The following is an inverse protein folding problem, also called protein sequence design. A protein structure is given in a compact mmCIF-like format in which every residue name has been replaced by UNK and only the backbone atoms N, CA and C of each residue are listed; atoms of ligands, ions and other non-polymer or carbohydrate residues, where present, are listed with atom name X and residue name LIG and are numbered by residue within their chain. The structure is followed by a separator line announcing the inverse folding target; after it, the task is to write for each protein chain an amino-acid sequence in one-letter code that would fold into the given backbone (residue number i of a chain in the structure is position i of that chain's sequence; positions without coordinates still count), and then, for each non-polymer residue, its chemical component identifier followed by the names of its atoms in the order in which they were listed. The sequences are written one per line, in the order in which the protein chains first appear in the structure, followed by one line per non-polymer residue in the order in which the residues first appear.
data_IF_278065826323
#
_entry.id   IF_278065826323
#
_cell.length_a   1.000
_cell.length_b   1.000
_cell.length_c   1.000
_cell.angle_alpha   90.00
_cell.angle_beta   90.00
_cell.angle_gamma   90.00
#
_symmetry.space_group_name_H-M   'P 1'
#
loop_
_entity.id
_entity.type
_entity.pdbx_description
1 polymer ?
#
# COMPACT_ATOMS: atom_id res chain seq x y z
N UNK A 1 -11.02 8.05 -38.36
CA UNK A 1 -10.45 8.23 -36.82
C UNK A 1 -10.89 7.19 -35.68
N UNK A 2 -10.60 6.58 -35.15
CA UNK A 2 -11.84 5.54 -34.02
C UNK A 2 -11.68 6.45 -32.98
N UNK A 3 -13.10 6.83 -32.05
CA UNK A 3 -13.38 7.46 -31.44
C UNK A 3 -12.33 7.77 -30.32
N UNK A 4 -12.47 8.92 -29.73
CA UNK A 4 -11.85 9.58 -28.39
C UNK A 4 -12.28 8.45 -27.59
N UNK A 5 -11.72 8.44 -26.54
CA UNK A 5 -11.74 7.34 -25.07
C UNK A 5 -11.81 8.62 -24.27
N UNK A 6 -12.78 8.29 -23.17
CA UNK A 6 -12.91 9.11 -22.25
C UNK A 6 -13.44 8.17 -20.80
N UNK A 7 -12.11 8.71 -19.51
CA UNK A 7 -12.51 7.57 -18.59
C UNK A 7 -12.69 8.68 -17.70
N UNK A 8 -13.34 8.76 -16.85
CA UNK A 8 -14.04 9.54 -15.50
C UNK A 8 -12.41 9.09 -14.35
N UNK A 9 -12.15 10.05 -13.41
CA UNK A 9 -11.03 9.80 -12.27
C UNK A 9 -12.03 10.29 -11.24
N UNK A 10 -11.82 9.48 -10.16
CA UNK A 10 -12.35 9.81 -8.72
C UNK A 10 -11.55 9.69 -8.04
N UNK A 11 -10.74 10.56 -7.22
CA UNK A 11 -9.92 10.39 -6.37
C UNK A 11 -10.10 10.44 -4.82
N UNK A 12 -9.94 9.49 -4.01
CA UNK A 12 -10.02 9.09 -2.49
C UNK A 12 -8.76 9.32 -1.84
N UNK A 13 -8.63 10.15 -1.22
CA UNK A 13 -7.29 10.77 -0.03
C UNK A 13 -6.30 11.62 -1.55
N UNK A 14 -6.06 12.78 -0.57
CA UNK A 14 -5.24 14.07 -1.31
C UNK A 14 -3.98 14.10 0.09
N UNK A 15 -3.70 13.30 0.90
CA UNK A 15 -2.62 13.42 1.47
C UNK A 15 -1.24 13.12 0.37
N UNK A 16 -0.02 12.96 1.29
CA UNK A 16 1.60 12.94 0.24
C UNK A 16 1.52 12.30 -1.08
N UNK A 17 0.94 10.80 -0.99
CA UNK A 17 0.90 9.90 -1.95
C UNK A 17 -0.43 10.47 -2.78
N UNK A 18 -1.87 11.00 -2.71
CA UNK A 18 -2.40 11.64 -2.90
C UNK A 18 -2.30 12.66 -4.33
N UNK A 19 -1.51 13.75 -3.82
CA UNK A 19 -1.07 14.74 -3.75
C UNK A 19 -0.35 14.81 -5.19
N UNK A 20 0.91 13.65 -5.26
CA UNK A 20 1.57 13.10 -6.15
C UNK A 20 1.36 12.85 -7.42
N UNK A 21 0.03 11.75 -7.24
CA UNK A 21 -0.94 11.42 -8.30
C UNK A 21 -1.56 12.62 -8.69
N UNK A 22 -2.31 13.46 -8.19
CA UNK A 22 -2.80 14.00 -9.04
C UNK A 22 -2.11 14.80 -9.93
N UNK A 23 -0.76 15.54 -9.18
CA UNK A 23 0.29 16.19 -10.05
C UNK A 23 0.31 15.30 -11.56
N UNK A 24 0.99 13.97 -11.25
CA UNK A 24 1.44 13.25 -12.31
C UNK A 24 -0.21 12.79 -13.59
N UNK A 25 -1.17 12.64 -12.59
CA UNK A 25 -2.30 12.43 -13.70
C UNK A 25 -2.84 13.90 -14.34
N UNK A 26 -2.37 14.95 -14.14
CA UNK A 26 -2.44 16.23 -14.94
C UNK A 26 -1.27 16.03 -16.19
N UNK A 27 -0.32 15.88 -15.92
CA UNK A 27 1.06 15.72 -17.01
C UNK A 27 0.70 14.68 -17.86
N UNK A 28 -0.04 13.10 -17.06
CA UNK A 28 -0.19 12.06 -17.91
C UNK A 28 -1.62 12.25 -19.13
N UNK A 29 -2.57 12.99 -18.39
CA UNK A 29 -3.77 13.87 -18.97
C UNK A 29 -3.76 14.31 -19.80
N UNK A 30 -2.76 15.57 -20.34
CA UNK A 30 -2.31 16.29 -21.12
C UNK A 30 -1.85 15.32 -22.35
N UNK A 31 -0.40 14.58 -21.93
CA UNK A 31 0.03 13.72 -22.82
C UNK A 31 -1.28 12.76 -23.74
N UNK A 32 -1.75 11.97 -22.91
CA UNK A 32 -2.61 11.24 -23.86
C UNK A 32 -4.48 11.68 -24.28
N UNK A 33 -4.11 12.90 -23.90
CA UNK A 33 -5.25 13.85 -24.66
C UNK A 33 -4.53 14.32 -26.46
N UNK A 34 -3.32 14.05 -26.44
CA UNK A 34 -2.92 14.65 -28.08
C UNK A 34 -2.13 13.63 -28.65
N UNK A 35 -2.85 11.99 -28.26
CA UNK A 35 -2.57 10.97 -29.14
C UNK A 35 -2.87 10.77 -30.44
N UNK A 36 -2.37 10.75 -31.61
CA UNK A 36 -2.67 11.52 -32.59
C UNK A 36 -3.80 9.90 -33.27
N UNK A 37 -3.41 8.86 -32.47
CA UNK A 37 -4.23 7.54 -32.80
C UNK A 37 -5.07 7.62 -31.92
N UNK A 38 -5.27 7.47 -30.84
CA UNK A 38 -6.22 7.30 -29.78
C UNK A 38 -6.22 8.21 -28.98
N UNK A 39 -6.95 9.13 -28.75
CA UNK A 39 -6.79 10.29 -27.52
C UNK A 39 -7.06 9.62 -27.01
N UNK A 40 -6.97 9.73 -25.89
CA UNK A 40 -7.67 9.39 -24.00
C UNK A 40 -7.64 10.65 -22.73
N UNK A 41 -8.95 10.94 -22.95
CA UNK A 41 -9.83 12.10 -21.90
C UNK A 41 -9.46 11.74 -20.50
N UNK A 42 -8.66 11.98 -19.60
CA UNK A 42 -8.88 11.40 -18.27
C UNK A 42 -8.87 13.03 -17.73
N UNK A 43 -10.39 12.57 -17.26
CA UNK A 43 -11.04 13.51 -16.64
C UNK A 43 -11.09 13.46 -14.46
N UNK A 44 -10.76 14.42 -14.23
CA UNK A 44 -10.77 14.37 -12.78
C UNK A 44 -12.67 14.89 -12.19
N UNK A 45 -13.48 13.99 -11.65
CA UNK A 45 -14.58 14.30 -11.43
C UNK A 45 -15.50 14.30 -9.92
N UNK A 46 -14.55 13.99 -9.42
CA UNK A 46 -14.34 13.63 -7.37
C UNK A 46 -13.21 13.85 -7.18
N UNK A 47 -12.86 14.73 -5.99
CA UNK A 47 -11.66 14.23 -4.95
C UNK A 47 -12.26 14.67 -3.87
N UNK A 48 -11.61 13.82 -2.52
CA UNK A 48 -12.03 13.63 -1.41
C UNK A 48 -10.85 13.93 -0.45
N UNK A 49 -11.11 13.83 0.47
CA UNK A 49 -10.18 14.36 1.95
C UNK A 49 -10.81 13.42 2.96
N UNK A 50 -10.67 13.62 4.11
CA UNK A 50 -11.33 13.04 5.56
C UNK A 50 -12.68 13.61 5.99
N UNK A 51 -12.89 15.09 5.11
CA UNK A 51 -13.92 15.96 6.11
C UNK A 51 -14.40 16.51 5.09
N UNK A 52 -13.66 16.56 3.53
CA UNK A 52 -13.88 17.12 2.47
C UNK A 52 -14.77 16.39 0.80
N UNK A 53 -15.44 17.20 0.16
CA UNK A 53 -15.86 16.47 -0.65
C UNK A 53 -15.71 17.42 -1.93
N UNK A 54 -15.19 17.88 -3.08
CA UNK A 54 -15.16 18.24 -4.54
C UNK A 54 -15.75 17.31 -5.26
N UNK A 55 -17.31 17.38 -6.48
CA UNK A 55 -17.27 16.76 -7.32
C UNK A 55 -18.40 17.08 -8.07
N UNK A 56 -18.66 16.91 -9.47
CA UNK A 56 -19.00 17.63 -10.46
C UNK A 56 -20.61 16.94 -10.44
N UNK A 57 -21.85 17.43 -10.18
CA UNK A 57 -23.22 16.99 -10.22
C UNK A 57 -23.61 16.87 -12.09
N UNK A 58 -22.64 17.30 -12.79
CA UNK A 58 -23.31 16.88 -14.13
C UNK A 58 -22.02 16.10 -14.55
N UNK A 59 -21.04 15.58 -14.44
CA UNK A 59 -19.36 14.84 -14.76
C UNK A 59 -18.64 15.09 -15.50
N UNK A 60 -19.13 17.29 -15.49
CA UNK A 60 -17.79 18.28 -16.12
C UNK A 60 -17.00 17.98 -15.40
N UNK A 61 -15.33 17.82 -16.33
CA UNK A 61 -13.88 17.57 -15.52
C UNK A 61 -13.94 19.11 -14.50
N UNK A 62 -13.66 18.41 -13.45
CA UNK A 62 -12.99 19.60 -12.05
C UNK A 62 -10.99 20.05 -12.95
N UNK A 63 -10.36 20.89 -12.46
CA UNK A 63 -9.71 21.64 -12.73
C UNK A 63 -8.41 20.95 -12.16
N UNK A 64 -7.80 20.15 -12.66
CA UNK A 64 -6.03 19.47 -12.32
C UNK A 64 -5.36 20.54 -12.00
N UNK A 65 -5.31 21.26 -12.27
CA UNK A 65 -4.68 22.60 -11.42
C UNK A 65 -5.31 23.31 -10.59
N UNK A 66 -6.33 23.73 -10.26
CA UNK A 66 -7.58 24.15 -9.08
C UNK A 66 -7.88 23.28 -7.51
N UNK A 67 -7.74 22.15 -8.18
CA UNK A 67 -8.42 21.03 -7.54
C UNK A 67 -8.41 21.53 -5.52
N UNK A 68 -7.23 21.89 -5.42
CA UNK A 68 -6.60 21.92 -4.02
C UNK A 68 -7.72 22.91 -3.80
N UNK A 69 -7.50 24.22 -3.86
CA UNK A 69 -7.91 25.54 -3.70
C UNK A 69 -9.85 25.35 -3.26
N UNK A 70 -10.02 24.91 -5.01
CA UNK A 70 -11.70 24.26 -4.60
C UNK A 70 -11.80 23.38 -4.24
N UNK A 71 -11.62 22.32 -3.61
CA UNK A 71 -11.16 21.39 -2.73
C UNK A 71 -11.59 21.87 -1.21
N UNK A 72 -10.58 22.74 -0.89
CA UNK A 72 -10.32 23.81 0.36
C UNK A 72 -11.72 24.66 0.51
N UNK A 73 -11.87 25.25 -0.31
CA UNK A 73 -12.97 26.25 -0.47
C UNK A 73 -14.72 25.84 -0.71
N UNK A 74 -14.80 24.18 -0.68
CA UNK A 74 -15.84 23.26 -0.38
C UNK A 74 -16.14 23.11 0.85
N UNK A 75 -17.88 23.40 0.97
CA UNK A 75 -17.90 22.69 1.93
C UNK A 75 -18.91 21.73 2.37
N UNK A 76 -18.70 21.07 0.92
CA UNK A 76 -19.82 19.74 0.83
C UNK A 76 -18.95 18.68 1.95
N UNK A 77 -19.68 18.51 2.79
CA UNK A 77 -19.11 16.68 3.72
C UNK A 77 -18.79 15.53 3.01
N UNK A 78 -17.64 14.77 3.52
CA UNK A 78 -17.60 13.68 2.61
C UNK A 78 -18.66 12.54 2.40
N UNK A 79 -18.60 11.82 1.55
CA UNK A 79 -19.96 11.20 1.45
C UNK A 79 -19.34 9.44 2.03
N UNK A 80 -20.47 8.77 2.47
CA UNK A 80 -20.21 7.68 2.57
C UNK A 80 -19.64 6.55 1.18
N UNK A 81 -18.75 5.97 1.40
CA UNK A 81 -18.37 5.19 -0.17
C UNK A 81 -19.53 4.46 -0.66
N UNK A 82 -20.77 4.23 0.13
CA UNK A 82 -21.94 3.89 -0.96
C UNK A 82 -22.59 4.58 -1.94
N UNK A 83 -22.67 6.22 -0.45
CA UNK A 83 -23.36 7.11 -1.66
C UNK A 83 -22.37 7.45 -3.01
N UNK A 84 -21.22 7.31 -2.60
CA UNK A 84 -19.67 7.90 -3.63
C UNK A 84 -20.20 6.86 -4.88
N UNK A 85 -19.97 5.25 -4.78
CA UNK A 85 -20.13 4.23 -5.44
C UNK A 85 -21.52 4.47 -6.38
N UNK A 86 -22.74 5.29 -5.34
CA UNK A 86 -23.96 5.20 -6.14
C UNK A 86 -24.01 6.61 -7.65
N UNK A 87 -23.25 7.49 -6.93
CA UNK A 87 -23.03 8.36 -7.67
C UNK A 87 -22.39 8.69 -9.20
N UNK A 88 -20.67 7.65 -8.86
CA UNK A 88 -20.14 7.38 -9.77
C UNK A 88 -20.63 6.26 -10.69
N UNK A 89 -21.37 5.35 -10.26
CA UNK A 89 -22.21 4.29 -11.32
C UNK A 89 -23.04 5.48 -12.67
N UNK A 90 -23.75 5.93 -12.41
CA UNK A 90 -24.33 6.86 -13.24
C UNK A 90 -23.56 7.81 -14.25
N UNK A 91 -22.34 7.74 -13.75
CA UNK A 91 -21.48 8.49 -14.75
C UNK A 91 -21.64 8.23 -16.51
N UNK A 92 -21.32 8.65 -17.57
CA UNK A 92 -22.15 8.83 -18.57
C UNK A 92 -20.87 7.88 -19.12
N UNK A 93 -19.72 7.49 -18.67
CA UNK A 93 -18.87 7.16 -19.23
C UNK A 93 -18.18 6.17 -17.88
N UNK A 94 -16.64 5.35 -18.48
CA UNK A 94 -16.23 4.42 -17.45
C UNK A 94 -15.27 5.08 -16.63
N UNK A 95 -15.21 4.78 -14.87
CA UNK A 95 -14.99 5.64 -13.85
C UNK A 95 -13.61 4.59 -13.43
N UNK A 96 -12.93 5.37 -13.24
CA UNK A 96 -11.66 4.73 -12.07
C UNK A 96 -11.69 5.43 -10.81
N UNK A 97 -12.30 4.63 -9.61
CA UNK A 97 -11.75 4.93 -7.95
C UNK A 97 -10.30 4.98 -7.61
N UNK A 98 -9.88 6.01 -7.93
CA UNK A 98 -7.71 5.82 -7.23
C UNK A 98 -7.93 6.21 -5.12
N UNK A 99 -8.12 5.33 -4.78
CA UNK A 99 -8.04 5.30 -3.22
C UNK A 99 -6.62 5.60 -3.17
N UNK A 100 -6.17 6.49 -2.80
CA UNK A 100 -4.95 6.80 -2.22
C UNK A 100 -5.22 6.94 -0.72
N UNK A 101 -5.92 6.03 0.21
CA UNK A 101 -5.96 6.36 1.38
C UNK A 101 -5.12 5.19 1.88
N UNK A 102 -5.06 4.74 3.65
CA UNK A 102 -5.01 3.38 4.61
C UNK A 102 -6.57 3.37 5.33
N UNK A 103 -7.52 3.93 4.45
CA UNK A 103 -9.23 3.50 5.18
C UNK A 103 -9.72 2.57 5.35
N UNK A 104 -9.88 1.86 6.08
CA UNK A 104 -9.86 0.62 6.01
C UNK A 104 -12.12 0.68 5.66
N UNK A 105 -12.53 1.68 6.18
CA UNK A 105 -13.75 1.82 5.26
C UNK A 105 -13.93 2.05 3.90
N UNK A 106 -12.95 2.67 3.17
CA UNK A 106 -13.21 2.58 1.55
C UNK A 106 -12.76 0.73 1.52
N UNK A 107 -11.94 0.15 2.28
CA UNK A 107 -11.71 -0.92 1.33
C UNK A 107 -12.23 -1.87 1.48
N UNK A 108 -13.53 -2.34 2.74
CA UNK A 108 -14.42 -2.92 2.87
C UNK A 108 -15.60 -2.57 1.77
N UNK A 109 -15.87 -1.65 1.30
CA UNK A 109 -17.16 -1.18 -0.12
C UNK A 109 -16.17 -1.36 -1.33
N UNK A 110 -14.74 -1.63 -1.53
CA UNK A 110 -14.43 -2.13 -2.82
C UNK A 110 -15.26 -3.44 -3.48
N UNK A 111 -16.46 -4.14 -3.37
CA UNK A 111 -16.85 -5.18 -3.93
C UNK A 111 -18.11 -4.14 -4.04
N UNK A 112 -18.53 -3.30 -3.69
CA UNK A 112 -19.33 -2.67 -3.93
C UNK A 112 -19.41 -1.57 -5.40
N UNK A 113 -17.94 -1.01 -5.45
CA UNK A 113 -17.42 -0.16 -6.18
C UNK A 113 -17.47 -1.04 -7.54
N UNK A 114 -16.92 -2.30 -7.36
CA UNK A 114 -16.32 -3.26 -8.39
C UNK A 114 -17.91 -4.07 -9.01
N UNK A 115 -18.90 -4.04 -8.37
CA UNK A 115 -19.72 -4.68 -8.81
C UNK A 115 -20.91 -3.70 -9.89
N UNK A 116 -20.46 -2.46 -9.60
CA UNK A 116 -21.29 -0.97 -10.18
C UNK A 116 -20.01 -1.19 -11.61
N UNK A 117 -19.36 -1.98 -12.02
CA UNK A 117 -18.24 -1.71 -13.37
C UNK A 117 -17.49 -0.39 -12.76
N UNK A 118 -17.38 0.02 -11.80
CA UNK A 118 -16.31 1.21 -11.56
C UNK A 118 -14.73 0.57 -10.87
N UNK A 119 -14.10 0.42 -11.62
CA UNK A 119 -12.35 -0.05 -11.50
C UNK A 119 -11.94 0.91 -10.52
N UNK A 120 -10.94 0.22 -9.79
CA UNK A 120 -9.98 0.46 -8.49
C UNK A 120 -8.47 0.83 -8.92
N UNK A 121 -7.62 1.92 -8.13
CA UNK A 121 -6.34 1.91 -8.79
C UNK A 121 -5.93 2.26 -7.20
N UNK A 122 -5.38 1.54 -6.22
CA UNK A 122 -4.79 1.85 -5.37
C UNK A 122 -3.73 1.51 -4.61
N UNK A 123 -3.27 2.08 -3.59
CA UNK A 123 -1.83 1.72 -2.76
C UNK A 123 -2.00 0.47 -1.19
N UNK A 124 -3.79 1.50 -1.05
CA UNK A 124 -4.49 0.41 0.30
C UNK A 124 -4.10 -0.75 0.59
N UNK A 125 -3.27 -1.37 1.21
CA UNK A 125 -3.69 -2.49 1.93
C UNK A 125 -4.59 -3.14 2.04
N UNK A 126 -5.07 -2.50 3.26
CA UNK A 126 -6.69 -3.03 4.06
C UNK A 126 -7.62 -4.28 3.00
N UNK A 127 -7.65 -3.79 1.89
CA UNK A 127 -8.30 -4.66 1.25
C UNK A 127 -7.94 -5.90 0.95
N UNK A 128 -6.45 -6.02 0.63
CA UNK A 128 -6.03 -7.24 0.17
C UNK A 128 -5.20 -8.01 1.21
N UNK A 129 -5.00 -7.35 2.54
CA UNK A 129 -4.37 -8.01 3.71
C UNK A 129 -5.20 -7.70 4.70
N UNK A 130 -6.45 -7.60 4.86
CA UNK A 130 -8.04 -7.89 5.86
C UNK A 130 -8.10 -9.62 5.38
N UNK A 131 -9.06 -9.48 6.19
CA UNK A 131 -9.75 -10.75 6.25
C UNK A 131 -9.53 -11.38 4.76
N UNK A 132 -9.69 -12.86 4.85
CA UNK A 132 -9.42 -13.86 3.28
C UNK A 132 -10.50 -13.25 2.60
N UNK A 133 -12.07 -13.77 3.58
CA UNK A 133 -13.48 -12.94 2.72
C UNK A 133 -13.63 -12.07 1.73
N UNK A 134 -12.80 -10.96 2.44
CA UNK A 134 -12.75 -9.27 1.98
C UNK A 134 -11.88 -9.67 0.37
N UNK A 135 -10.81 -10.83 0.43
CA UNK A 135 -10.55 -10.53 -0.79
C UNK A 135 -11.11 -11.90 -1.39
N UNK A 136 -11.78 -12.39 -1.06
CA UNK A 136 -12.51 -13.66 -2.41
C UNK A 136 -13.72 -12.50 -2.93
N UNK A 137 -14.27 -11.73 -1.81
CA UNK A 137 -14.94 -10.93 -2.13
C UNK A 137 -15.36 -10.24 -3.39
N UNK A 138 -14.05 -9.05 -3.41
CA UNK A 138 -13.35 -8.63 -4.20
C UNK A 138 -13.08 -9.26 -5.92
N UNK A 139 -12.57 -10.21 -5.81
CA UNK A 139 -11.91 -10.59 -6.73
C UNK A 139 -12.71 -11.96 -7.19
N UNK A 140 -13.86 -12.14 -6.79
CA UNK A 140 -14.92 -12.74 -7.49
C UNK A 140 -16.02 -11.99 -8.21
N UNK A 141 -15.79 -10.29 -7.95
CA UNK A 141 -16.32 -9.27 -8.93
C UNK A 141 -15.77 -8.78 -9.44
N UNK A 142 -14.65 -9.09 -9.34
CA UNK A 142 -13.31 -7.96 -10.49
C UNK A 142 -13.90 -8.83 -11.73
N UNK A 143 -13.10 -7.74 -12.71
CA UNK A 143 -13.02 -8.46 -14.07
C UNK A 143 -11.55 -9.06 -14.41
N UNK A 144 -10.60 -8.57 -13.78
CA UNK A 144 -9.40 -9.43 -13.52
C UNK A 144 -9.07 -10.73 -12.20
N UNK A 145 -10.24 -11.00 -12.09
CA UNK A 145 -10.64 -12.21 -11.35
C UNK A 145 -11.63 -13.21 -11.94
N UNK A 146 -12.54 -13.77 -11.18
CA UNK A 146 -13.43 -14.60 -11.58
C UNK A 146 -15.31 -13.55 -12.17
N UNK A 147 -14.90 -12.22 -11.56
CA UNK A 147 -16.15 -11.85 -12.13
C UNK A 147 -16.50 -10.95 -13.48
N UNK A 148 -17.30 -9.82 -13.61
CA UNK A 148 -17.09 -9.38 -14.69
C UNK A 148 -17.81 -7.39 -14.50
N UNK A 149 -17.05 -6.96 -13.35
CA UNK A 149 -17.65 -5.94 -12.65
C UNK A 149 -16.37 -4.89 -13.38
N UNK A 150 -15.53 -3.90 -12.59
CA UNK A 150 -14.92 -3.43 -12.74
C UNK A 150 -13.29 -4.46 -12.15
N UNK A 151 -12.51 -3.33 -13.05
CA UNK A 151 -10.61 -3.91 -12.85
C UNK A 151 -10.64 -3.35 -11.31
N UNK A 152 -10.02 -4.20 -10.60
CA UNK A 152 -8.96 -3.78 -9.36
C UNK A 152 -7.19 -3.92 -9.65
N UNK A 153 -6.56 -2.82 -9.31
CA UNK A 153 -5.09 -2.73 -8.90
C UNK A 153 -4.46 -2.34 -7.91
N UNK A 154 -3.27 -2.73 -7.70
CA UNK A 154 -2.99 -2.39 -6.38
C UNK A 154 -1.28 -2.64 -6.56
N UNK A 155 -0.95 -2.40 -7.62
CA UNK A 155 1.00 -3.02 -7.99
C UNK A 155 1.29 -2.02 -6.46
N UNK A 156 1.03 -0.88 -5.95
CA UNK A 156 1.74 0.17 -5.11
C UNK A 156 1.67 -0.28 -3.73
N UNK A 157 0.29 -1.56 -3.64
CA UNK A 157 0.29 -2.02 -1.97
C UNK A 157 1.56 -2.49 -1.42
N UNK A 158 2.72 -3.39 -2.36
CA UNK A 158 3.68 -4.13 -2.65
C UNK A 158 4.98 -3.68 -3.16
N UNK A 159 6.12 -2.93 -2.83
CA UNK A 159 7.47 -2.81 -3.46
C UNK A 159 7.05 -1.42 -3.94
N UNK A 160 6.00 -0.64 -3.68
CA UNK A 160 5.52 0.80 -4.27
C UNK A 160 5.41 0.88 -5.90
N UNK A 161 6.67 1.36 -6.00
CA UNK A 161 6.55 1.38 -8.14
C UNK A 161 7.11 0.13 -8.60
N UNK A 162 7.94 -0.51 -7.55
CA UNK A 162 8.28 -1.60 -8.52
C UNK A 162 7.37 -3.00 -9.09
N UNK A 163 7.33 -3.50 -9.83
CA UNK A 163 6.31 -4.76 -10.66
C UNK A 163 6.87 -6.05 -9.53
N UNK A 164 6.47 -5.68 -8.73
CA UNK A 164 5.78 -7.15 -8.06
C UNK A 164 4.70 -7.54 -8.24
N UNK A 165 3.57 -7.40 -7.93
CA UNK A 165 2.34 -7.67 -8.22
C UNK A 165 2.03 -7.77 -9.33
N UNK A 166 1.80 -7.29 -10.42
CA UNK A 166 2.22 -7.59 -11.85
C UNK A 166 2.84 -8.90 -12.13
N UNK A 167 4.38 -8.85 -11.91
CA UNK A 167 5.28 -9.96 -12.08
C UNK A 167 4.41 -10.96 -12.05
N UNK A 168 4.40 -11.39 -10.75
CA UNK A 168 3.98 -12.59 -9.70
C UNK A 168 2.60 -13.04 -9.95
N UNK A 169 1.16 -12.20 -10.59
CA UNK A 169 0.15 -12.44 -10.87
C UNK A 169 0.84 -12.77 -12.47
N UNK A 170 1.29 -12.38 -13.27
CA UNK A 170 1.24 -12.95 -14.41
C UNK A 170 2.42 -14.39 -14.48
N UNK A 171 2.93 -14.39 -13.59
CA UNK A 171 3.74 -16.17 -13.58
C UNK A 171 2.49 -16.72 -13.40
N UNK A 172 2.03 -16.61 -12.28
CA UNK A 172 0.91 -17.62 -11.70
C UNK A 172 -0.38 -17.84 -12.66
N UNK A 173 -0.76 -16.94 -13.41
CA UNK A 173 -1.95 -16.69 -14.87
C UNK A 173 -1.38 -17.78 -15.56
N UNK A 174 0.08 -17.63 -16.01
CA UNK A 174 0.68 -18.55 -17.30
C UNK A 174 0.81 -19.93 -17.05
N UNK A 175 0.70 -20.34 -15.72
CA UNK A 175 0.78 -21.61 -14.78
C UNK A 175 2.53 -21.30 -14.51
N UNK A 176 3.15 -20.49 -14.35
CA UNK A 176 4.35 -21.21 -13.22
C UNK A 176 4.07 -21.49 -11.86
N UNK A 177 4.45 -22.09 -10.95
CA UNK A 177 4.38 -22.68 -9.69
C UNK A 177 5.30 -21.65 -8.73
N UNK A 178 4.75 -21.11 -8.17
CA UNK A 178 5.57 -20.06 -7.26
C UNK A 178 5.98 -20.96 -5.78
N UNK A 179 7.32 -21.64 -6.19
CA UNK A 179 8.10 -21.75 -4.66
C UNK A 179 8.21 -21.30 -3.23
N UNK A 180 8.46 -20.33 -3.70
CA UNK A 180 9.25 -19.43 -1.83
C UNK A 180 9.45 -18.04 -2.76
N UNK A 181 9.22 -16.91 -1.41
CA UNK A 181 9.22 -15.64 -1.87
C UNK A 181 9.55 -15.06 -0.99
N UNK A 182 10.80 -14.56 -0.90
CA UNK A 182 12.00 -13.47 0.09
C UNK A 182 12.02 -12.35 -0.33
N UNK A 183 12.26 -11.18 0.57
CA UNK A 183 12.46 -10.22 0.39
C UNK A 183 12.51 -9.31 1.59
N UNK A 184 12.73 -8.21 1.52
CA UNK A 184 13.22 -6.94 2.84
C UNK A 184 12.05 -6.20 2.08
N UNK A 185 10.67 -6.37 2.62
CA UNK A 185 9.58 -5.32 2.18
C UNK A 185 9.17 -3.63 3.05
N UNK A 186 10.44 -3.78 3.76
CA UNK A 186 9.99 -2.39 4.64
C UNK A 186 11.15 -1.56 4.19
N UNK A 187 11.30 0.06 3.86
CA UNK A 187 11.92 0.92 2.95
C UNK A 187 12.72 1.27 5.09
N UNK A 188 11.95 1.13 5.59
CA UNK A 188 12.62 2.01 7.17
C UNK A 188 13.30 0.87 7.86
N UNK A 189 12.84 -0.75 7.77
CA UNK A 189 14.25 -1.75 8.25
C UNK A 189 15.30 -1.61 7.15
N UNK A 190 14.66 -1.77 5.95
CA UNK A 190 15.63 -1.93 4.89
C UNK A 190 16.68 -0.64 5.24
N UNK A 191 16.48 0.17 5.67
CA UNK A 191 17.56 1.28 6.18
C UNK A 191 18.05 0.84 7.55
N UNK A 192 17.19 0.83 8.46
CA UNK A 192 17.84 0.55 9.73
C UNK A 192 18.70 -1.03 9.78
N UNK A 193 18.38 -2.02 9.38
CA UNK A 193 19.73 -3.32 9.26
C UNK A 193 20.66 -2.60 8.04
N UNK A 194 20.60 -2.09 7.17
CA UNK A 194 21.56 -1.26 6.52
C UNK A 194 22.69 -0.90 6.79
N UNK A 195 22.32 -0.01 7.59
CA UNK A 195 22.98 1.27 8.97
C UNK A 195 23.73 0.50 10.01
N UNK A 196 22.65 -0.46 10.65
CA UNK A 196 22.97 -1.13 11.80
C UNK A 196 24.04 -1.92 11.64
N UNK A 197 24.00 -2.69 10.48
CA UNK A 197 24.91 -4.09 10.20
C UNK A 197 25.18 -3.88 8.29
N UNK A 198 25.82 -2.55 8.59
CA UNK A 198 26.40 -2.42 6.59
C UNK A 198 27.32 -4.10 6.26
N UNK A 199 27.24 -3.81 4.99
CA UNK A 199 28.10 -5.40 4.35
C UNK A 199 29.40 -4.12 4.32
N UNK A 200 30.21 -4.92 5.16
CA UNK A 200 31.88 -4.34 5.30
C UNK A 200 32.15 -4.10 7.31
N UNK A 201 30.86 -4.05 7.71
CA UNK A 201 31.28 -3.51 9.34
C UNK A 201 31.06 -2.38 9.59
N UNK A 202 31.56 -2.22 10.83
CA UNK A 202 31.22 -0.55 11.39
C UNK A 202 30.06 0.22 11.43
N UNK A 203 28.67 -0.84 11.82
CA UNK A 203 27.50 -0.11 11.90
C UNK A 203 27.46 -0.08 13.57
N UNK A 204 26.51 0.65 13.93
CA UNK A 204 26.25 1.16 15.14
C UNK A 204 25.39 0.54 16.03
N UNK A 205 24.75 1.03 17.35
CA UNK A 205 23.76 0.77 18.13
C UNK A 205 22.62 0.62 17.92
N UNK A 206 21.42 -0.38 17.80
CA UNK A 206 20.09 -0.82 17.52
C UNK A 206 19.47 0.80 17.56
N UNK A 207 19.49 1.36 18.57
CA UNK A 207 18.51 2.36 19.24
C UNK A 207 18.88 3.76 18.93
N UNK A 208 20.43 3.74 18.64
CA UNK A 208 20.92 5.13 17.74
C UNK A 208 21.13 5.08 16.33
N UNK A 209 20.75 3.89 15.53
CA UNK A 209 20.12 4.10 13.92
C UNK A 209 18.69 4.04 13.91
N UNK A 210 17.97 3.64 14.99
CA UNK A 210 16.28 4.06 15.00
C UNK A 210 16.24 5.27 15.14
N UNK A 211 16.67 6.11 15.76
CA UNK A 211 17.07 8.06 16.51
C UNK A 211 17.14 8.57 14.52
N UNK A 212 18.42 7.52 14.48
CA UNK A 212 18.71 8.42 13.24
C UNK A 212 17.41 8.19 12.04
N UNK A 213 17.14 7.18 11.99
CA UNK A 213 15.82 6.90 10.52
C UNK A 213 15.07 8.18 11.06
N UNK A 214 14.33 8.49 12.60
CA UNK A 214 13.22 9.10 12.75
C UNK A 214 14.14 10.77 12.58
N UNK A 215 15.00 11.28 12.72
CA UNK A 215 15.82 12.38 12.79
C UNK A 215 15.67 12.74 10.91
N UNK A 216 15.74 11.69 10.59
CA UNK A 216 15.74 11.80 8.51
C UNK A 216 14.01 11.83 8.09
N UNK A 217 13.13 11.80 8.86
CA UNK A 217 11.71 11.21 8.63
C UNK A 217 11.69 10.06 7.96
N UNK A 218 12.80 8.67 8.50
CA UNK A 218 12.44 7.28 7.62
C UNK A 218 11.63 6.81 8.34
N UNK A 219 10.80 7.28 9.68
CA UNK A 219 10.20 6.29 10.32
C UNK A 219 8.52 7.23 10.11
N UNK A 220 7.87 6.33 10.53
CA UNK A 220 6.30 7.10 11.18
C UNK A 220 6.88 8.02 12.61
N UNK A 221 6.16 8.82 13.37
CA UNK A 221 5.99 9.68 14.07
C UNK A 221 6.41 8.94 15.41
N UNK A 222 5.71 7.65 15.32
CA UNK A 222 5.98 6.82 16.47
C UNK A 222 6.44 5.52 15.60
N UNK A 223 8.18 5.42 15.83
CA UNK A 223 8.84 4.51 15.23
C UNK A 223 8.25 3.04 15.34
N UNK A 224 7.46 2.89 16.72
CA UNK A 224 6.70 1.07 17.31
C UNK A 224 6.00 1.13 15.72
N UNK A 225 5.94 2.04 15.35
CA UNK A 225 4.25 1.12 13.67
C UNK A 225 4.94 0.91 12.73
N UNK A 226 6.49 0.99 12.35
CA UNK A 226 7.23 0.77 11.84
C UNK A 226 7.79 -0.75 12.57
N UNK A 227 8.25 -0.84 13.33
CA UNK A 227 8.87 -1.58 14.14
C UNK A 227 8.57 -3.21 15.08
N UNK A 228 6.82 -2.89 14.39
CA UNK A 228 6.18 -4.03 15.02
C UNK A 228 6.05 -5.14 13.73
N UNK A 229 6.55 -4.55 12.57
CA UNK A 229 6.60 -5.73 11.07
C UNK A 229 4.81 -5.87 10.61
N UNK A 230 3.80 -5.35 11.28
CA UNK A 230 2.70 -5.42 10.68
C UNK A 230 2.80 -4.72 9.70
N UNK A 231 3.51 -3.90 8.22
CA UNK A 231 3.12 -3.47 7.49
C UNK A 231 4.12 -4.52 6.37
N UNK A 232 5.16 -5.27 6.73
CA UNK A 232 5.35 -6.40 6.52
C UNK A 232 5.05 -7.25 6.13
N UNK A 233 3.94 -7.63 7.31
CA UNK A 233 3.06 -9.34 7.51
C UNK A 233 1.79 -8.63 6.20
N UNK A 234 1.63 -7.10 6.54
CA UNK A 234 0.10 -6.93 5.47
C UNK A 234 1.02 -7.85 3.85
N UNK A 235 2.24 -7.02 3.42
CA UNK A 235 2.52 -7.09 2.52
C UNK A 235 2.82 -8.85 1.73
N UNK A 236 3.13 -9.70 2.90
CA UNK A 236 3.09 -11.08 2.81
C UNK A 236 1.79 -11.93 2.91
N UNK A 237 0.33 -11.47 3.47
CA UNK A 237 -0.48 -11.69 3.37
C UNK A 237 -0.82 -11.17 2.19
N UNK A 238 -0.56 -10.48 1.00
CA UNK A 238 -1.45 -9.75 -0.47
C UNK A 238 -0.29 -10.71 -1.22
N UNK A 239 1.11 -10.91 -0.94
CA UNK A 239 1.71 -12.11 -1.62
C UNK A 239 1.75 -13.42 -1.74
N UNK A 240 1.50 -13.82 -0.47
CA UNK A 240 0.96 -15.05 -0.28
C UNK A 240 -0.28 -15.54 -0.90
N UNK A 241 -1.20 -14.82 -0.55
CA UNK A 241 -2.62 -14.92 -1.75
C UNK A 241 -2.42 -15.19 -2.93
N UNK A 242 -2.29 -14.31 -3.49
CA UNK A 242 -1.46 -14.38 -4.79
C UNK A 242 -0.90 -15.50 -5.07
N UNK A 243 0.34 -16.10 -4.60
CA UNK A 243 0.71 -17.02 -4.82
C UNK A 243 -0.06 -18.45 -4.03
N UNK A 244 -1.46 -18.46 -4.22
CA UNK A 244 -2.12 -19.47 -3.94
C UNK A 244 -2.19 -20.13 -2.66
N UNK A 245 -1.91 -19.20 -1.43
CA UNK A 245 -2.48 -19.37 -0.43
C UNK A 245 -3.24 -18.78 0.66
N UNK A 246 -4.06 -19.55 1.33
CA UNK A 246 -5.24 -18.75 2.12
C UNK A 246 -4.54 -18.52 3.18
N UNK A 247 -3.91 -17.29 3.57
CA UNK A 247 -3.28 -16.22 4.25
C UNK A 247 -4.25 -15.67 5.16
N UNK A 248 -5.43 -16.22 6.14
CA UNK A 248 -6.25 -15.85 6.97
C UNK A 248 -6.01 -14.32 6.72
N UNK A 249 -4.85 -14.13 7.66
CA UNK A 249 -4.65 -12.43 8.26
C UNK A 249 -3.18 -11.91 8.35
N UNK A 250 -2.91 -11.42 8.38
CA UNK A 250 -1.53 -10.65 8.83
C UNK A 250 -0.78 -10.72 10.19
N UNK A 251 -1.87 -11.39 11.03
CA UNK A 251 -1.79 -11.78 12.33
C UNK A 251 -1.67 -13.86 12.45
N UNK A 252 -2.08 -14.33 11.37
CA UNK A 252 -2.68 -15.68 11.29
C UNK A 252 -1.29 -16.51 11.22
N UNK A 253 0.09 -15.78 11.47
CA UNK A 253 1.16 -16.40 10.83
C UNK A 253 2.36 -15.80 11.81
N UNK A 254 3.43 -16.26 12.07
CA UNK A 254 4.43 -15.74 12.82
C UNK A 254 5.00 -14.54 12.36
N UNK A 255 5.08 -13.36 13.12
CA UNK A 255 4.97 -11.88 13.08
C UNK A 255 6.55 -11.78 14.25
N UNK A 256 7.77 -11.56 13.90
CA UNK A 256 8.71 -11.33 15.23
C UNK A 256 8.90 -9.43 15.16
N UNK A 257 7.96 -8.91 16.16
CA UNK A 257 8.02 -7.57 16.75
C UNK A 257 9.48 -6.97 17.24
N UNK A 258 10.59 -6.11 16.58
CA UNK A 258 11.55 -5.48 17.26
C UNK A 258 11.17 -4.29 18.25
N UNK A 259 10.13 -4.33 18.99
CA UNK A 259 9.71 -4.03 20.15
C UNK A 259 9.80 -4.53 21.08
N UNK A 260 10.65 -3.94 22.12
CA UNK A 260 10.87 -5.04 23.19
C UNK A 260 9.38 -5.22 23.96
N UNK A 261 9.70 -6.00 24.83
CA UNK A 261 8.11 -6.49 25.12
C UNK A 261 7.54 -5.22 26.21
N UNK A 262 8.71 -4.95 27.03
CA UNK A 262 8.63 -4.17 28.53
C UNK A 262 8.57 -2.51 27.59
N UNK A 263 8.62 -2.20 26.55
CA UNK A 263 7.90 -1.18 25.66
C UNK A 263 7.43 -0.93 25.27
N UNK A 264 6.26 -2.32 24.97
CA UNK A 264 5.02 -2.00 23.89
C UNK A 264 4.69 -0.82 24.95
N UNK A 265 4.29 -1.63 26.21
CA UNK A 265 3.14 0.13 27.03
C UNK A 265 3.60 1.27 27.08
N UNK A 266 4.40 1.32 26.30
CA UNK A 266 4.92 2.91 26.42
C UNK A 266 4.10 3.81 25.72
N UNK A 267 3.78 4.89 26.48
CA UNK A 267 2.63 5.69 26.40
C UNK A 267 2.99 6.70 24.89
N UNK A 268 4.49 6.83 24.69
CA UNK A 268 4.62 7.47 23.53
C UNK A 268 5.94 7.21 23.02
N UNK A 269 6.15 7.40 21.34
CA UNK A 269 7.24 7.24 20.91
C UNK A 269 8.51 7.85 21.27
N UNK A 270 8.35 9.13 21.96
CA UNK A 270 9.20 9.35 23.06
C UNK A 270 9.62 8.80 23.74
N UNK A 271 8.65 8.41 24.53
CA UNK A 271 9.04 7.40 25.72
C UNK A 271 9.68 6.25 25.25
N UNK A 272 9.19 5.40 24.33
CA UNK A 272 10.01 4.36 23.78
C UNK A 272 11.41 4.75 23.51
N UNK A 273 11.77 5.68 22.74
CA UNK A 273 12.87 6.33 21.94
C UNK A 273 14.10 6.28 23.29
N UNK A 274 13.65 6.94 24.25
CA UNK A 274 14.51 6.93 25.47
C UNK A 274 14.98 6.06 26.23
N UNK A 275 13.96 5.11 26.10
CA UNK A 275 14.25 3.64 26.61
C UNK A 275 14.85 2.08 25.79
N UNK A 276 14.35 2.49 25.00
CA UNK A 276 15.20 1.74 23.59
C UNK A 276 16.91 1.38 23.81
N UNK A 277 17.33 2.08 24.30
CA UNK A 277 18.89 1.81 24.04
C UNK A 277 19.21 1.22 25.66
N UNK A 278 18.43 0.74 25.98
CA UNK A 278 18.47 -0.12 27.73
C UNK A 278 18.44 -1.73 26.55
N UNK A 279 18.10 -1.68 25.47
CA UNK A 279 17.57 -3.31 25.10
C UNK A 279 18.76 -3.65 24.24
N UNK A 280 19.91 -2.29 23.59
CA UNK A 280 20.82 -2.50 22.42
C UNK A 280 21.24 -4.09 22.80
N UNK A 281 21.79 -4.04 24.20
CA UNK A 281 22.59 -5.71 24.27
C UNK A 281 22.02 -7.03 23.60
N UNK A 282 20.83 -7.00 23.30
CA UNK A 282 20.33 -7.95 22.95
C UNK A 282 20.74 -8.05 20.84
N UNK A 283 20.32 -6.79 20.64
CA UNK A 283 20.58 -6.65 19.32
C UNK A 283 22.04 -7.01 18.63
N UNK A 284 23.18 -6.18 19.60
CA UNK A 284 24.15 -6.67 19.38
C UNK A 284 24.97 -8.03 19.40
N UNK A 285 24.48 -8.58 20.83
CA UNK A 285 24.50 -9.93 20.73
C UNK A 285 24.17 -10.75 19.43
N UNK A 286 22.90 -10.65 18.53
CA UNK A 286 22.35 -10.87 17.21
C UNK A 286 23.59 -10.76 15.93
N UNK A 287 23.61 -9.19 16.12
CA UNK A 287 25.08 -9.03 15.15
C UNK A 287 26.36 -9.65 15.05
N UNK A 288 26.95 -9.55 16.61
CA UNK A 288 27.72 -10.73 16.46
C UNK A 288 27.43 -12.04 16.26
N UNK A 289 26.83 -12.90 16.73
CA UNK A 289 26.47 -14.01 15.77
C UNK A 289 26.36 -14.29 15.36
N UNK A 290 25.61 -13.29 13.71
CA UNK A 290 25.68 -13.17 12.46
C UNK A 290 26.79 -13.07 12.08
N UNK A 291 27.98 -12.32 12.75
CA UNK A 291 29.27 -11.76 12.15
C UNK A 291 30.08 -12.88 12.17
N UNK A 292 30.16 -13.26 12.92
CA UNK A 292 30.89 -14.90 13.31
C UNK A 292 30.29 -15.93 12.40
N UNK A 293 29.35 -15.84 12.06
CA UNK A 293 29.30 -17.07 10.58
C UNK A 293 29.37 -16.42 9.46
N UNK A 294 30.20 -14.74 9.45
CA UNK A 294 30.36 -14.13 8.10
C UNK A 294 29.52 -13.62 7.20
N UNK A 295 27.63 -13.39 8.02
CA UNK A 295 26.34 -13.29 7.31
C UNK A 295 26.20 -11.44 8.20
N UNK A 296 25.05 -11.11 7.71
CA UNK A 296 24.25 -10.12 7.89
C UNK A 296 23.27 -10.31 8.90
N UNK A 297 22.60 -9.43 9.27
CA UNK A 297 21.12 -9.63 9.95
C UNK A 297 20.54 -8.88 9.25
N UNK A 298 19.10 -9.31 8.53
CA UNK A 298 18.19 -8.43 7.73
C UNK A 298 17.04 -8.80 8.04
N UNK A 299 15.57 -7.70 8.00
CA UNK A 299 14.11 -8.21 8.80
C UNK A 299 13.47 -8.30 7.17
N UNK A 300 13.21 -9.48 7.25
CA UNK A 300 12.85 -10.53 6.02
C UNK A 300 11.68 -10.99 6.31
N UNK A 301 10.89 -10.63 5.36
CA UNK A 301 9.41 -11.58 5.04
C UNK A 301 9.70 -13.17 4.18
N UNK A 302 9.24 -13.97 4.47
CA UNK A 302 9.21 -15.23 3.84
C UNK A 302 8.18 -15.96 3.67
N UNK A 303 7.35 -16.50 2.59
CA UNK A 303 6.91 -17.34 1.89
C UNK A 303 7.15 -18.40 1.52
N UNK A 304 7.21 -20.01 2.25
CA UNK A 304 7.17 -21.12 1.38
C UNK A 304 6.10 -22.01 0.62
N UNK A 305 5.64 -21.75 -0.04
CA UNK A 305 4.14 -22.08 -1.03
C UNK A 305 4.33 -23.86 -0.60
N UNK A 306 5.18 -24.00 -0.82
CA UNK A 306 5.33 -26.06 -0.73
C UNK A 306 4.74 -26.49 0.43
N UNK A 307 5.48 -25.46 1.58
CA UNK A 307 4.98 -25.52 3.09
C UNK A 307 3.98 -25.09 3.48
N UNK A 308 3.36 -24.40 3.18
CA UNK A 308 2.08 -23.34 3.50
C UNK A 308 2.86 -22.35 5.16
N UNK A 309 4.09 -21.90 4.93
CA UNK A 309 4.55 -21.42 5.48
C UNK A 309 4.87 -19.90 5.05
N UNK A 310 4.24 -18.66 6.24
CA UNK A 310 4.95 -17.68 6.08
C UNK A 310 5.21 -17.15 7.00
N UNK A 311 6.27 -16.02 7.01
CA UNK A 311 6.83 -15.57 8.65
C UNK A 311 7.81 -14.32 7.80
N UNK A 312 7.79 -13.55 9.11
CA UNK A 312 8.17 -11.98 9.39
C UNK A 312 9.17 -12.20 10.52
N UNK A 313 10.62 -11.87 10.38
CA UNK A 313 11.09 -11.89 11.13
C UNK A 313 13.05 -11.32 11.09
N UNK A 314 13.99 -11.68 11.45
CA UNK A 314 14.85 -11.50 11.71
C UNK A 314 15.75 -12.63 11.06
N UNK A 315 16.25 -12.55 9.64
CA UNK A 315 17.43 -13.28 8.82
C UNK A 315 18.58 -12.93 8.78
#
# INVERSE_FOLDING_TARGET
MPAPRQVFIAVIGVGGVGKCFLSQLSKLASRQSQDPSHPTYLSLILVSRSNKLLFSESYRPLSLSTWETDLDASKTPVLDPLAIAEYLSTAPEKVVVVDNTSSQDVAENYPIFLKKGISIVTPNKKAFSGTYDLWQDIFAVANNGQGTGGYVFHESSVGAGLPVISTLRELVETGDEVRRIEGVFSGTMSFLFNSFMPVGGGGGKFSEEVKKAKDLGYTEPDPRDDLNGLDVARKLTILARIAGLETQSPTSFPVQSLIPKELESCKSGDEFMQKLGQYDGNMEKLKKEAADEGKVVRFVGSIDVQKNDVKVGLE
#
